data_IF_529651333992
#
_entry.id   IF_529651333992
#
_cell.length_a   1.000
_cell.length_b   1.000
_cell.length_c   1.000
_cell.angle_alpha   90.00
_cell.angle_beta   90.00
_cell.angle_gamma   90.00
#
_symmetry.space_group_name_H-M   'P 1'
#
loop_
_entity.id
_entity.type
_entity.pdbx_description
1 polymer ?
#
# COMPACT_ATOMS: atom_id res chain seq x y z
N UNK A 1 -18.25 9.44 -12.19
CA UNK A 1 -19.36 9.05 -11.13
C UNK A 1 -19.02 9.52 -10.18
N UNK A 2 -19.75 10.11 -9.61
CA UNK A 2 -20.32 10.50 -8.42
C UNK A 2 -20.17 9.75 -7.19
N UNK A 3 -19.03 10.00 -6.30
CA UNK A 3 -19.74 8.73 -5.06
C UNK A 3 -20.48 8.92 -3.92
N UNK A 4 -21.39 7.68 -3.63
CA UNK A 4 -22.42 8.03 -2.67
C UNK A 4 -21.59 8.77 -1.71
N UNK A 5 -22.23 9.90 -0.50
CA UNK A 5 -21.95 9.99 0.59
C UNK A 5 -21.14 8.78 1.75
N UNK A 6 -22.17 8.03 1.61
CA UNK A 6 -21.48 6.61 2.68
C UNK A 6 -20.38 6.43 2.17
N UNK A 7 -20.23 6.08 1.18
CA UNK A 7 -19.04 4.84 0.43
C UNK A 7 -17.73 6.38 0.50
N UNK A 8 -18.00 7.38 0.70
CA UNK A 8 -16.85 8.40 1.11
C UNK A 8 -16.65 8.56 2.19
N UNK A 9 -17.37 8.36 2.91
CA UNK A 9 -17.27 8.14 4.74
C UNK A 9 -16.84 6.80 5.03
N UNK A 10 -17.18 5.92 4.58
CA UNK A 10 -16.19 4.57 5.28
C UNK A 10 -14.80 4.37 4.61
N UNK A 11 -14.27 5.12 3.61
CA UNK A 11 -13.41 5.36 2.71
C UNK A 11 -12.52 6.21 3.45
N UNK A 12 -12.77 7.30 3.94
CA UNK A 12 -12.64 8.54 5.26
C UNK A 12 -11.63 7.49 6.13
N UNK A 13 -12.88 6.94 6.50
CA UNK A 13 -12.65 6.10 8.48
C UNK A 13 -11.43 5.08 7.65
N UNK A 14 -11.07 4.41 6.67
CA UNK A 14 -10.55 3.34 6.25
C UNK A 14 -8.98 4.04 5.91
N UNK A 15 -9.12 5.20 5.21
CA UNK A 15 -7.84 5.80 5.02
C UNK A 15 -7.20 6.70 6.52
N UNK A 16 -8.25 6.96 7.64
CA UNK A 16 -7.33 7.31 8.66
C UNK A 16 -6.76 6.62 9.85
N UNK A 17 -7.10 5.09 9.51
CA UNK A 17 -5.87 4.13 10.10
C UNK A 17 -4.98 4.11 9.13
N UNK A 18 -4.81 4.23 8.09
CA UNK A 18 -3.55 4.25 6.88
C UNK A 18 -2.47 5.27 7.29
N UNK A 19 -1.45 5.02 6.91
CA UNK A 19 -0.49 6.10 7.21
C UNK A 19 -0.28 6.69 5.66
N UNK A 20 0.08 7.28 5.08
CA UNK A 20 -0.02 8.51 3.48
C UNK A 20 1.43 8.03 3.33
N UNK A 21 1.92 7.46 2.45
CA UNK A 21 3.49 7.16 2.14
C UNK A 21 3.33 7.82 0.84
N UNK A 22 4.53 9.03 0.29
CA UNK A 22 4.43 9.94 -0.78
C UNK A 22 5.58 9.62 -1.25
N UNK A 23 5.61 8.96 -2.71
CA UNK A 23 6.77 8.37 -3.28
C UNK A 23 6.58 9.47 -5.00
N UNK A 24 7.68 10.06 -5.30
CA UNK A 24 7.57 10.80 -6.43
C UNK A 24 8.80 10.58 -7.36
N UNK A 25 8.65 9.12 -7.73
CA UNK A 25 10.33 8.68 -8.52
C UNK A 25 9.84 9.38 -10.07
N UNK A 26 10.96 9.22 -10.95
CA UNK A 26 10.88 10.07 -12.16
C UNK A 26 10.32 9.22 -13.02
N UNK A 27 9.68 9.54 -13.54
CA UNK A 27 8.42 8.79 -14.87
C UNK A 27 8.72 7.71 -15.65
N UNK A 28 9.99 6.98 -16.01
CA UNK A 28 10.41 5.64 -16.45
C UNK A 28 10.70 5.05 -15.28
N UNK A 29 11.05 4.99 -14.01
CA UNK A 29 10.95 4.42 -12.85
C UNK A 29 9.33 3.88 -12.56
N UNK A 30 8.49 5.12 -12.18
CA UNK A 30 7.84 4.58 -12.14
C UNK A 30 6.68 3.42 -12.91
N UNK A 31 7.42 3.82 -14.17
CA UNK A 31 6.43 2.72 -15.28
C UNK A 31 6.97 1.50 -15.12
N UNK A 32 7.97 1.64 -14.98
CA UNK A 32 8.45 0.40 -14.92
C UNK A 32 8.29 -0.72 -13.40
N UNK A 33 7.75 -0.01 -12.30
CA UNK A 33 7.31 -0.61 -11.19
C UNK A 33 6.02 -0.83 -11.85
N UNK A 34 5.12 -0.15 -12.34
CA UNK A 34 3.51 -0.10 -12.69
C UNK A 34 3.33 -1.50 -13.42
N UNK A 35 4.72 -2.11 -14.40
CA UNK A 35 4.75 -2.76 -15.11
C UNK A 35 4.84 -4.34 -14.62
N UNK A 36 5.94 -3.89 -13.53
CA UNK A 36 6.74 -5.20 -12.52
C UNK A 36 5.44 -5.68 -12.06
N UNK A 37 4.74 -4.62 -10.95
CA UNK A 37 3.52 -5.19 -10.15
C UNK A 37 2.42 -5.85 -11.08
N UNK A 38 2.05 -5.04 -12.45
CA UNK A 38 1.08 -5.53 -13.41
C UNK A 38 1.34 -7.35 -13.56
N UNK A 39 2.55 -7.37 -13.42
CA UNK A 39 3.04 -8.83 -13.96
C UNK A 39 3.35 -10.12 -12.51
N UNK A 40 3.56 -9.20 -11.78
CA UNK A 40 3.35 -10.22 -10.45
C UNK A 40 1.58 -10.16 -9.84
N UNK A 41 0.86 -9.58 -10.95
CA UNK A 41 -0.72 -9.83 -10.49
C UNK A 41 -0.99 -8.99 -9.27
N UNK A 42 0.00 -8.10 -8.98
CA UNK A 42 -0.79 -6.92 -7.61
C UNK A 42 -0.98 -5.79 -8.09
N UNK A 43 -1.65 -5.17 -7.13
CA UNK A 43 -1.58 -3.57 -6.75
C UNK A 43 -0.22 -3.09 -6.92
N UNK A 44 0.18 -1.53 -7.42
CA UNK A 44 1.58 -0.93 -7.39
C UNK A 44 1.80 -0.62 -5.86
N UNK A 45 0.55 -0.51 -4.91
CA UNK A 45 0.89 -0.47 -3.54
C UNK A 45 1.37 -1.76 -2.88
N UNK A 46 0.62 -2.40 -3.13
CA UNK A 46 0.81 -4.26 -2.68
C UNK A 46 2.50 -4.25 -2.86
N UNK A 47 2.90 -4.36 -4.45
CA UNK A 47 3.88 -4.57 -4.56
C UNK A 47 5.11 -3.75 -3.80
N UNK A 48 4.96 -2.45 -3.59
CA UNK A 48 5.93 -1.59 -3.01
C UNK A 48 5.82 -1.90 -1.42
N UNK A 49 5.14 -2.30 -1.19
CA UNK A 49 4.99 -2.58 0.56
C UNK A 49 5.51 -3.66 0.63
N UNK A 50 5.47 -4.98 -0.31
CA UNK A 50 6.03 -6.28 -0.15
C UNK A 50 7.59 -6.31 -0.52
N UNK A 51 8.38 -5.37 -1.58
CA UNK A 51 9.29 -5.09 -1.56
C UNK A 51 10.07 -4.21 -0.12
N UNK A 52 9.60 -3.32 0.30
CA UNK A 52 10.02 -2.79 1.59
C UNK A 52 9.62 -4.16 3.12
N UNK A 53 9.30 -4.75 2.92
CA UNK A 53 8.84 -6.33 3.88
C UNK A 53 10.15 -6.98 4.13
N UNK A 54 10.54 -7.45 2.43
CA UNK A 54 11.66 -8.47 2.29
C UNK A 54 12.73 -7.65 2.38
N UNK A 55 13.25 -6.55 2.44
CA UNK A 55 14.24 -5.54 2.69
C UNK A 55 14.39 -5.79 4.04
N UNK A 56 12.84 -5.10 4.76
CA UNK A 56 13.32 -4.95 6.13
C UNK A 56 13.85 -6.18 6.97
N UNK A 57 12.95 -7.67 6.28
CA UNK A 57 13.35 -8.57 6.94
C UNK A 57 14.59 -9.17 7.02
N UNK A 58 15.26 -8.94 5.70
CA UNK A 58 16.83 -9.19 5.32
C UNK A 58 17.75 -8.18 5.91
N UNK A 59 17.19 -7.16 6.31
CA UNK A 59 17.94 -6.36 7.29
C UNK A 59 17.74 -6.79 9.04
N UNK A 60 17.28 -7.89 9.06
CA UNK A 60 17.08 -8.28 10.57
C UNK A 60 15.57 -6.87 11.18
N UNK A 61 15.23 -6.73 10.35
CA UNK A 61 13.96 -5.86 10.96
C UNK A 61 12.41 -5.97 10.62
N UNK A 62 12.08 -7.35 10.95
CA UNK A 62 10.51 -7.36 10.07
C UNK A 62 9.50 -6.39 10.15
N UNK A 63 8.92 -5.85 9.61
CA UNK A 63 7.68 -5.45 9.76
C UNK A 63 7.01 -5.82 10.66
N UNK A 64 6.70 -5.55 11.81
CA UNK A 64 5.51 -5.83 12.74
C UNK A 64 4.37 -5.20 12.62
N UNK A 65 3.61 -5.89 11.91
CA UNK A 65 2.14 -5.65 11.91
C UNK A 65 2.06 -5.74 12.95
N UNK A 66 1.05 -4.99 13.92
CA UNK A 66 0.08 -4.90 15.26
C UNK A 66 -1.11 -5.37 14.37
N UNK A 67 -1.64 -6.28 14.51
CA UNK A 67 -2.47 -7.07 14.44
C UNK A 67 -3.66 -6.05 14.74
N UNK A 68 -4.62 -5.82 13.75
CA UNK A 68 -5.74 -4.73 13.68
C UNK A 68 -6.60 -5.69 15.29
N UNK A 69 -7.00 -5.26 15.95
CA UNK A 69 -7.82 -5.88 17.17
C UNK A 69 -9.05 -6.49 16.18
N UNK A 70 -8.76 -7.80 16.22
CA UNK A 70 -9.95 -8.84 15.84
C UNK A 70 -11.45 -7.94 16.09
N UNK A 71 -11.72 -7.83 14.96
CA UNK A 71 -13.32 -6.89 14.82
C UNK A 71 -14.22 -8.54 15.49
N UNK A 72 -14.55 -8.27 16.67
CA UNK A 72 -15.67 -9.17 17.44
C UNK A 72 -16.87 -8.25 17.31
#
# INVERSE_FOLDING_TARGET
MPIAASKRRNNDIYNAKCDRISARPLKPVGNAIRAAAQAAGQSVQAYVLQACEERMTREGRPLELDKPPDET
#
